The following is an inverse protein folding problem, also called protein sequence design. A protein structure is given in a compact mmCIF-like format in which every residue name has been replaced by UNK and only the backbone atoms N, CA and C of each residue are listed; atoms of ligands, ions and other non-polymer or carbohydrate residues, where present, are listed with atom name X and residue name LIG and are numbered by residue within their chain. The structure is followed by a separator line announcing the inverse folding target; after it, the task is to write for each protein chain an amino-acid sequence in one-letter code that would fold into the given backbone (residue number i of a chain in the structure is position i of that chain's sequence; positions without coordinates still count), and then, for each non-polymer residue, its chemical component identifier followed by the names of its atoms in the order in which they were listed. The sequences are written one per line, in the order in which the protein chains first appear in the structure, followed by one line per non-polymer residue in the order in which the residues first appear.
data_IF_544709126427
#
_entry.id   IF_544709126427
#
_cell.length_a   1.000
_cell.length_b   1.000
_cell.length_c   1.000
_cell.angle_alpha   90.00
_cell.angle_beta   90.00
_cell.angle_gamma   90.00
#
_symmetry.space_group_name_H-M   'P 1'
#
loop_
_entity.id
_entity.type
_entity.pdbx_description
1 polymer ?
#
# COMPACT_ATOMS: atom_id res chain seq x y z
N UNK A 1 14.94 -7.50 61.53
CA UNK A 1 13.82 -8.23 60.67
C UNK A 1 14.12 -7.78 59.42
N UNK A 2 14.18 -8.25 58.27
CA UNK A 2 14.68 -7.54 57.26
C UNK A 2 13.43 -7.94 55.72
N UNK A 3 12.37 -6.75 56.17
CA UNK A 3 11.21 -6.76 55.34
C UNK A 3 11.12 -6.63 54.18
N UNK A 4 11.76 -8.02 52.83
CA UNK A 4 11.72 -7.87 51.79
C UNK A 4 10.74 -7.26 51.10
N UNK A 5 11.23 -6.22 50.42
CA UNK A 5 10.26 -4.95 49.72
C UNK A 5 10.12 -5.49 48.33
N UNK A 6 9.62 -6.80 48.20
CA UNK A 6 9.70 -7.24 46.87
C UNK A 6 8.11 -7.30 46.15
N UNK A 7 8.18 -6.04 45.40
CA UNK A 7 6.63 -6.03 44.87
C UNK A 7 5.77 -4.78 44.34
N UNK A 8 6.61 -3.79 44.75
CA UNK A 8 5.69 -2.46 43.92
C UNK A 8 5.79 -2.07 42.82
N UNK A 9 5.39 -3.52 41.77
CA UNK A 9 5.53 -2.89 39.86
C UNK A 9 4.71 -1.52 40.67
N UNK A 10 5.33 -0.78 39.84
CA UNK A 10 4.52 0.83 39.73
C UNK A 10 3.49 0.77 38.96
N UNK A 11 2.22 1.12 39.27
CA UNK A 11 1.14 0.67 38.36
C UNK A 11 1.50 1.73 37.06
N UNK A 12 1.75 2.76 37.21
CA UNK A 12 2.13 3.49 35.65
C UNK A 12 3.14 2.79 35.11
N UNK A 13 4.14 1.92 35.86
CA UNK A 13 5.22 0.81 34.72
C UNK A 13 4.19 -0.03 33.99
N UNK A 14 2.91 -0.86 34.78
CA UNK A 14 2.35 -1.25 34.11
C UNK A 14 1.23 -0.84 33.03
N UNK A 15 1.02 0.23 33.31
CA UNK A 15 0.10 1.22 32.40
C UNK A 15 0.89 1.43 31.34
N UNK A 16 1.76 2.05 31.07
CA UNK A 16 3.09 2.62 29.78
C UNK A 16 3.15 1.53 28.93
N UNK A 17 3.34 -0.04 29.88
CA UNK A 17 3.72 -1.03 29.38
C UNK A 17 2.17 -1.82 28.23
N UNK A 18 1.23 -1.56 29.03
CA UNK A 18 -0.05 -1.98 28.26
C UNK A 18 -0.14 -0.88 27.06
N UNK A 19 -0.34 0.18 27.35
CA UNK A 19 -0.66 1.15 26.16
C UNK A 19 0.67 1.26 25.06
N UNK A 20 1.84 0.77 25.14
CA UNK A 20 3.00 0.28 24.41
C UNK A 20 2.56 -0.96 23.80
N UNK A 21 2.03 -1.79 24.36
CA UNK A 21 1.64 -3.03 23.70
C UNK A 21 0.28 -3.13 23.17
N UNK A 22 -0.53 -2.61 23.03
CA UNK A 22 -1.35 -2.10 22.46
C UNK A 22 -1.06 -1.22 21.38
N UNK A 23 -0.54 -0.10 21.26
CA UNK A 23 -0.09 0.73 20.15
C UNK A 23 0.64 -0.52 19.16
N UNK A 24 1.03 -0.86 19.36
CA UNK A 24 2.29 -2.41 18.73
C UNK A 24 1.37 -3.00 18.43
N UNK A 25 0.42 -3.39 18.96
CA UNK A 25 -0.97 -4.61 18.29
C UNK A 25 -1.98 -3.91 17.31
N UNK A 26 -2.14 -2.82 17.91
CA UNK A 26 -2.60 -1.74 17.14
C UNK A 26 -2.40 -2.03 15.20
N UNK A 27 -1.11 -1.60 15.46
CA UNK A 27 -0.07 -1.16 14.30
C UNK A 27 0.35 -2.43 13.49
N UNK A 28 0.20 -3.67 14.22
CA UNK A 28 0.61 -5.20 13.64
C UNK A 28 -0.93 -5.10 13.00
N UNK A 29 -1.83 -5.16 13.30
CA UNK A 29 -3.07 -5.55 12.29
C UNK A 29 -3.73 -4.28 11.71
N UNK A 30 -3.08 -3.05 11.53
CA UNK A 30 -3.01 -2.27 10.53
C UNK A 30 -2.35 -2.80 9.85
N UNK A 31 -1.17 -2.64 10.13
CA UNK A 31 -0.37 -4.07 8.74
C UNK A 31 -0.93 -4.60 7.99
N UNK A 32 -1.51 -6.13 8.74
CA UNK A 32 -1.87 -6.68 8.21
C UNK A 32 -3.27 -6.95 7.38
N UNK A 33 -3.91 -5.82 7.74
CA UNK A 33 -5.25 -5.00 7.00
C UNK A 33 -5.01 -4.10 5.54
N UNK A 34 -3.60 -3.59 5.68
CA UNK A 34 -3.15 -3.59 4.77
C UNK A 34 -2.19 -3.97 3.69
N UNK A 35 -1.66 -5.03 4.23
CA UNK A 35 -1.27 -5.67 3.39
C UNK A 35 -1.96 -6.49 2.44
N UNK A 36 -3.21 -7.09 3.28
CA UNK A 36 -4.14 -8.23 2.77
C UNK A 36 -4.88 -6.76 1.39
N UNK A 37 -5.34 -5.72 1.96
CA UNK A 37 -5.99 -4.69 1.08
C UNK A 37 -4.59 -4.62 -0.41
N UNK A 38 -3.59 -4.57 -0.18
CA UNK A 38 -2.47 -4.59 -1.32
C UNK A 38 -2.23 -5.93 -1.99
N UNK A 39 -2.55 -6.80 -1.24
CA UNK A 39 -2.55 -8.12 -2.34
C UNK A 39 -4.60 -8.11 -3.37
N UNK A 40 -5.56 -7.95 -2.43
CA UNK A 40 -6.64 -7.88 -3.26
C UNK A 40 -6.49 -6.91 -4.48
N UNK A 41 -6.09 -5.50 -4.09
CA UNK A 41 -5.95 -4.74 -5.46
C UNK A 41 -5.17 -4.90 -6.13
N UNK A 42 -3.65 -5.88 -5.82
CA UNK A 42 -2.82 -6.02 -7.05
C UNK A 42 -4.05 -7.25 -8.07
N UNK A 43 -4.79 -8.59 -7.36
CA UNK A 43 -5.21 -9.02 -7.38
C UNK A 43 -6.46 -8.23 -8.83
N UNK A 44 -7.04 -7.12 -8.57
CA UNK A 44 -8.22 -6.80 -9.10
C UNK A 44 -7.49 -5.78 -10.36
N UNK A 45 -6.22 -5.51 -10.52
CA UNK A 45 -5.40 -4.92 -11.46
C UNK A 45 -4.67 -5.66 -12.16
N UNK A 46 -4.34 -6.86 -12.07
CA UNK A 46 -3.89 -7.88 -12.98
C UNK A 46 -4.88 -8.10 -13.82
N UNK A 47 -6.47 -8.47 -13.01
CA UNK A 47 -7.76 -9.32 -13.95
C UNK A 47 -7.57 -7.86 -14.42
N UNK A 48 -8.12 -6.46 -14.32
CA UNK A 48 -8.51 -5.38 -14.89
C UNK A 48 -7.59 -4.60 -16.14
N UNK A 49 -6.38 -4.80 -15.84
CA UNK A 49 -5.33 -4.03 -16.95
C UNK A 49 -4.03 -4.77 -15.84
N UNK A 50 -3.23 -5.71 -16.63
CA UNK A 50 -2.11 -6.43 -16.10
C UNK A 50 -0.92 -5.51 -16.56
N UNK A 51 -1.43 -4.29 -17.53
CA UNK A 51 -0.34 -3.55 -17.98
C UNK A 51 0.08 -2.61 -17.85
N UNK A 52 -0.49 -2.55 -15.84
CA UNK A 52 -0.33 -1.28 -14.88
C UNK A 52 0.70 -1.79 -13.74
N UNK A 53 1.07 -3.43 -13.55
CA UNK A 53 1.90 -3.65 -12.43
C UNK A 53 2.78 -3.51 -12.81
N UNK A 54 3.82 -3.31 -13.41
CA UNK A 54 5.29 -3.04 -14.08
C UNK A 54 5.28 -1.67 -13.49
N UNK A 55 4.71 -0.44 -13.51
CA UNK A 55 4.76 0.71 -12.87
C UNK A 55 5.03 0.97 -11.31
N UNK A 56 4.23 -0.20 -10.65
CA UNK A 56 3.70 -0.43 -9.66
C UNK A 56 5.49 -1.05 -8.77
N UNK A 57 5.74 -1.63 -9.51
CA UNK A 57 7.33 -2.86 -9.19
C UNK A 57 8.50 -0.89 -9.43
N UNK A 58 8.60 -0.43 -11.03
CA UNK A 58 9.30 0.46 -11.17
C UNK A 58 9.28 1.42 -10.12
N UNK A 59 8.03 1.96 -9.60
CA UNK A 59 8.42 3.06 -8.12
C UNK A 59 8.83 2.46 -7.37
N UNK A 60 8.46 0.85 -7.08
CA UNK A 60 9.32 0.69 -5.37
C UNK A 60 10.48 0.68 -6.03
N UNK A 61 11.01 0.09 -6.94
CA UNK A 61 12.49 0.07 -7.40
C UNK A 61 13.26 0.97 -7.25
N UNK A 62 12.92 2.02 -7.82
CA UNK A 62 13.68 3.08 -8.04
C UNK A 62 13.51 4.74 -7.10
N UNK A 63 12.33 4.56 -6.58
CA UNK A 63 11.92 5.75 -5.81
C UNK A 63 11.02 6.95 -6.23
N UNK A 64 11.34 7.36 -7.57
CA UNK A 64 11.23 8.51 -8.40
C UNK A 64 10.78 8.12 -9.61
N UNK A 65 9.48 8.99 -10.29
CA UNK A 65 8.89 8.76 -11.78
C UNK A 65 9.53 8.63 -12.85
N UNK A 66 10.70 9.49 -12.57
CA UNK A 66 11.79 9.70 -13.94
C UNK A 66 12.56 8.38 -14.11
N UNK A 67 13.13 8.22 -12.99
CA UNK A 67 13.57 6.62 -13.36
C UNK A 67 12.82 5.77 -13.23
N UNK A 68 11.67 5.47 -12.67
CA UNK A 68 10.58 4.05 -12.95
C UNK A 68 10.12 4.74 -14.70
N UNK A 69 10.65 5.33 -15.28
CA UNK A 69 10.16 5.75 -16.63
C UNK A 69 11.20 4.75 -17.25
N UNK A 70 12.41 5.32 -17.01
CA UNK A 70 13.37 4.74 -17.49
C UNK A 70 14.28 3.34 -17.27
N UNK A 71 13.70 2.96 -16.10
CA UNK A 71 13.60 1.64 -15.41
C UNK A 71 12.93 0.78 -16.65
N UNK A 72 11.80 1.30 -16.90
CA UNK A 72 10.72 0.60 -17.88
C UNK A 72 10.83 0.60 -19.67
N UNK A 73 11.97 1.44 -19.47
CA UNK A 73 12.29 2.03 -21.16
C UNK A 73 11.58 2.46 -21.87
N UNK A 74 10.34 3.13 -21.08
CA UNK A 74 8.69 3.81 -21.67
C UNK A 74 9.56 5.65 -21.61
N UNK A 75 8.61 6.19 -22.46
CA UNK A 75 8.45 7.14 -22.25
C UNK A 75 7.51 8.39 -21.08
N UNK A 76 8.31 9.22 -20.97
CA UNK A 76 7.16 9.72 -19.92
C UNK A 76 6.14 9.66 -19.73
N UNK A 77 5.57 10.54 -21.20
CA UNK A 77 4.54 10.30 -21.26
C UNK A 77 3.06 9.36 -20.93
N UNK A 78 4.08 8.19 -21.28
CA UNK A 78 3.35 6.52 -21.57
C UNK A 78 3.40 5.94 -20.48
N UNK A 79 4.36 6.32 -19.57
CA UNK A 79 4.94 6.39 -17.63
C UNK A 79 3.56 7.33 -17.03
N UNK A 80 3.13 8.09 -17.49
CA UNK A 80 2.23 8.85 -16.79
C UNK A 80 0.99 8.46 -17.61
N UNK A 81 0.45 8.04 -18.04
CA UNK A 81 -0.43 7.22 -18.57
C UNK A 81 -1.22 5.75 -18.28
N UNK A 82 -0.08 5.15 -17.83
CA UNK A 82 -0.01 4.17 -16.79
C UNK A 82 -0.36 4.44 -15.05
N UNK A 83 0.17 5.77 -15.08
CA UNK A 83 0.06 5.63 -13.52
C UNK A 83 -1.33 6.50 -13.26
N UNK A 84 -1.85 7.28 -14.59
CA UNK A 84 -3.11 7.74 -14.58
C UNK A 84 -4.19 6.47 -14.61
N UNK A 85 -3.77 5.48 -15.53
CA UNK A 85 -5.11 4.08 -15.37
C UNK A 85 -4.51 3.43 -13.83
N UNK A 86 -3.44 3.14 -13.16
CA UNK A 86 -3.33 2.85 -12.07
C UNK A 86 -4.18 3.30 -11.32
N UNK A 87 -4.65 4.65 -11.07
CA UNK A 87 -5.13 5.77 -9.64
C UNK A 87 -6.69 5.58 -10.30
N UNK A 88 -6.91 5.05 -11.61
CA UNK A 88 -8.36 4.82 -11.96
C UNK A 88 -8.69 3.56 -11.15
N UNK A 89 -8.04 2.73 -11.66
CA UNK A 89 -8.33 1.64 -10.88
C UNK A 89 -8.10 1.57 -9.82
N UNK A 90 -7.57 2.06 -9.12
CA UNK A 90 -7.55 2.32 -7.20
C UNK A 90 -8.92 2.69 -7.07
N UNK A 91 -9.49 3.82 -7.55
CA UNK A 91 -10.91 4.46 -7.27
C UNK A 91 -11.79 3.32 -7.68
N UNK A 92 -12.01 2.52 -8.35
CA UNK A 92 -12.90 1.32 -9.14
C UNK A 92 -12.73 0.62 -7.76
N UNK A 93 -11.47 0.36 -7.76
CA UNK A 93 -11.39 -0.76 -6.42
C UNK A 93 -11.85 -0.02 -4.82
N UNK A 94 -11.97 1.45 -4.56
CA UNK A 94 -12.08 1.50 -3.32
C UNK A 94 -14.32 2.00 -3.21
N UNK A 95 -14.46 2.32 -4.70
CA UNK A 95 -15.64 2.63 -4.88
C UNK A 95 -16.58 1.36 -5.05
N UNK A 96 -15.81 0.46 -5.61
CA UNK A 96 -17.33 -0.71 -6.29
C UNK A 96 -16.96 -0.38 -7.51
N UNK A 97 -16.61 0.30 -8.56
CA UNK A 97 -17.40 1.20 -9.43
C UNK A 97 -16.57 0.31 -11.00
N UNK A 98 -17.41 0.31 -11.62
CA UNK A 98 -17.22 -0.43 -13.18
C UNK A 98 -16.15 0.02 -13.70
N UNK A 99 -14.60 -0.84 -14.30
CA UNK A 99 -14.10 0.08 -14.82
C UNK A 99 -14.24 0.13 -16.27
N UNK A 100 -14.11 1.54 -16.47
CA UNK A 100 -13.77 2.37 -17.92
C UNK A 100 -13.24 1.64 -18.90
N UNK A 101 -13.91 0.92 -19.99
CA UNK A 101 -12.57 0.16 -20.96
C UNK A 101 -11.78 1.54 -21.47
N UNK A 102 -10.65 1.30 -21.75
CA UNK A 102 -9.61 2.04 -22.60
C UNK A 102 -10.02 2.43 -23.67
N UNK A 103 -10.39 3.23 -24.18
CA UNK A 103 -10.86 3.47 -25.65
C UNK A 103 -9.82 2.92 -26.26
N UNK A 104 -9.55 2.93 -27.71
CA UNK A 104 -8.54 2.37 -28.55
C UNK A 104 -8.32 3.81 -29.36
N UNK A 105 -7.19 3.35 -30.08
CA UNK A 105 -6.73 4.29 -31.01
C UNK A 105 -7.75 5.08 -31.72
N UNK A 106 -8.31 6.42 -32.40
CA UNK A 106 -9.15 6.87 -32.82
C UNK A 106 -8.43 6.57 -34.44
N UNK A 107 -10.28 5.78 -35.02
CA UNK A 107 -9.68 5.30 -36.54
C UNK A 107 -10.00 6.57 -37.08
N UNK A 108 -8.60 6.84 -38.19
CA UNK A 108 -8.56 7.81 -38.93
C UNK A 108 -9.10 7.20 -40.27
#
# INVERSE_FOLDING_TARGET
MDGENWGQVDDEFCHAHSEQLRKTTERLEKQGRDRQRIVEFSHFAWREDSSVLPVVGAIFATGTRGDAAGFLRTTDATFARMCNRLRQLGRCFENGETVPRQRGPYKK
#
